data_IF_654642556167
#
_entry.id   IF_654642556167
#
_cell.length_a   1.000
_cell.length_b   1.000
_cell.length_c   1.000
_cell.angle_alpha   90.00
_cell.angle_beta   90.00
_cell.angle_gamma   90.00
#
_symmetry.space_group_name_H-M   'P 1'
#
loop_
_entity.id
_entity.type
_entity.pdbx_description
1 polymer ?
#
# COMPACT_ATOMS: atom_id res chain seq x y z
N UNK A 1 29.99 28.36 -30.95
CA UNK A 1 28.92 27.89 -30.62
C UNK A 1 27.87 27.30 -31.87
N UNK A 2 27.99 26.17 -32.18
CA UNK A 2 26.96 25.80 -32.99
C UNK A 2 25.64 25.66 -32.71
N UNK A 3 24.41 26.48 -32.87
CA UNK A 3 22.98 26.34 -32.24
C UNK A 3 22.52 25.17 -33.59
N UNK A 4 22.47 24.21 -32.84
CA UNK A 4 21.66 23.17 -34.05
C UNK A 4 19.98 23.32 -32.99
N UNK A 5 19.53 23.90 -33.98
CA UNK A 5 17.75 23.53 -33.66
C UNK A 5 17.62 22.54 -34.05
N UNK A 6 17.03 21.81 -33.06
CA UNK A 6 16.45 20.14 -32.52
C UNK A 6 14.94 20.28 -33.12
N UNK A 7 14.52 20.38 -33.88
CA UNK A 7 12.88 20.05 -34.17
C UNK A 7 12.57 18.98 -34.18
N UNK A 8 12.31 18.98 -32.63
CA UNK A 8 11.46 17.24 -32.23
C UNK A 8 10.13 17.22 -33.04
N UNK A 9 9.44 16.41 -33.99
CA UNK A 9 7.89 16.53 -34.52
C UNK A 9 7.02 15.83 -34.38
N UNK A 10 7.39 14.89 -33.05
CA UNK A 10 6.74 14.07 -32.45
C UNK A 10 5.46 14.55 -31.70
N UNK A 11 4.35 14.37 -31.97
CA UNK A 11 2.71 14.96 -30.73
C UNK A 11 2.83 13.67 -29.76
N UNK A 12 2.46 14.41 -28.44
CA UNK A 12 2.36 13.31 -27.47
C UNK A 12 0.85 12.56 -27.75
N UNK A 13 1.66 11.07 -27.99
CA UNK A 13 0.16 10.63 -27.89
C UNK A 13 -0.79 10.02 -27.05
N UNK A 14 -2.21 10.43 -27.01
CA UNK A 14 -3.52 10.37 -25.69
C UNK A 14 -3.00 8.94 -25.08
N UNK A 15 -3.56 9.42 -23.87
CA UNK A 15 -3.11 8.18 -23.26
C UNK A 15 -3.48 6.34 -23.06
N UNK A 16 -5.23 7.10 -23.51
CA UNK A 16 -5.62 5.86 -24.32
C UNK A 16 -4.96 4.61 -25.25
N UNK A 17 -3.75 5.43 -26.01
CA UNK A 17 -3.04 4.47 -26.58
C UNK A 17 -1.92 4.49 -26.14
N UNK A 18 -1.63 3.80 -24.91
CA UNK A 18 -0.83 3.28 -23.97
C UNK A 18 -0.59 1.86 -24.23
N UNK A 19 -0.05 1.22 -24.02
CA UNK A 19 -0.26 -0.49 -23.99
C UNK A 19 1.07 -0.94 -22.93
N UNK A 20 0.07 -1.08 -22.07
CA UNK A 20 0.97 -1.55 -21.00
C UNK A 20 1.49 -3.26 -20.53
N UNK A 21 0.97 -4.08 -21.64
CA UNK A 21 0.83 -5.29 -21.66
C UNK A 21 2.23 -5.99 -21.83
N UNK A 22 3.06 -4.93 -22.45
CA UNK A 22 4.47 -5.73 -22.88
C UNK A 22 5.18 -6.01 -21.10
N UNK A 23 5.07 -7.31 -20.46
CA UNK A 23 5.51 -8.01 -19.77
C UNK A 23 7.49 -7.83 -19.14
N UNK A 24 7.73 -8.46 -20.71
CA UNK A 24 9.05 -8.60 -21.22
C UNK A 24 10.07 -7.59 -20.77
N UNK A 25 9.58 -6.24 -21.93
CA UNK A 25 10.07 -5.09 -21.40
C UNK A 25 10.18 -4.45 -19.77
N UNK A 26 9.30 -4.51 -19.16
CA UNK A 26 8.73 -3.97 -17.83
C UNK A 26 9.65 -4.46 -16.67
N UNK A 27 9.71 -6.21 -17.00
CA UNK A 27 10.13 -6.72 -16.57
C UNK A 27 12.20 -7.19 -16.47
N UNK A 28 12.71 -6.58 -17.85
CA UNK A 28 13.74 -6.37 -18.08
C UNK A 28 14.20 -4.70 -17.64
N UNK A 29 13.63 -4.20 -17.11
CA UNK A 29 13.77 -2.73 -16.31
C UNK A 29 13.39 -2.87 -14.90
N UNK A 30 12.11 -3.61 -14.89
CA UNK A 30 12.20 -3.80 -12.94
C UNK A 30 13.69 -4.74 -12.66
N UNK A 31 14.08 -5.63 -13.39
CA UNK A 31 15.18 -6.45 -13.29
C UNK A 31 16.41 -5.73 -12.76
N UNK A 32 16.81 -4.12 -13.72
CA UNK A 32 17.78 -3.67 -13.85
C UNK A 32 17.38 -2.56 -12.59
N UNK A 33 16.56 -2.15 -12.19
CA UNK A 33 16.48 -1.31 -10.86
C UNK A 33 16.58 -1.89 -9.98
N UNK A 34 15.99 -3.06 -9.57
CA UNK A 34 16.70 -4.21 -8.29
C UNK A 34 18.01 -4.32 -8.46
N UNK A 35 18.34 -4.46 -9.52
CA UNK A 35 19.71 -5.01 -9.58
C UNK A 35 21.10 -3.41 -8.95
N UNK A 36 20.23 -2.28 -9.40
CA UNK A 36 20.72 -1.23 -8.93
C UNK A 36 20.68 -0.64 -7.63
N UNK A 37 19.49 -1.04 -7.40
CA UNK A 37 19.19 -1.01 -5.83
C UNK A 37 19.99 -2.02 -4.77
N UNK A 38 20.27 -3.43 -5.18
CA UNK A 38 21.35 -4.69 -4.41
C UNK A 38 22.97 -4.42 -4.75
N UNK A 39 23.30 -2.89 -5.71
CA UNK A 39 24.54 -2.74 -6.15
C UNK A 39 25.06 -1.53 -5.59
N UNK A 40 24.17 -1.09 -4.67
CA UNK A 40 24.55 0.56 -4.59
C UNK A 40 24.35 1.44 -5.50
N UNK A 41 23.82 0.73 -6.78
CA UNK A 41 24.11 1.81 -8.07
C UNK A 41 22.67 2.84 -7.79
N UNK A 42 22.84 4.20 -8.47
CA UNK A 42 21.42 5.15 -8.54
C UNK A 42 20.61 4.96 -9.50
N UNK A 43 19.49 5.45 -9.92
CA UNK A 43 18.68 5.12 -10.26
C UNK A 43 18.96 5.64 -11.92
N UNK A 44 19.91 6.39 -11.99
CA UNK A 44 20.50 6.74 -13.44
C UNK A 44 21.95 6.31 -13.71
N UNK A 45 22.21 5.04 -13.01
CA UNK A 45 22.75 3.86 -13.60
C UNK A 45 22.47 2.87 -14.29
N UNK A 46 20.90 2.65 -14.65
CA UNK A 46 20.31 2.16 -15.67
C UNK A 46 20.49 2.27 -16.43
N UNK A 47 20.77 0.83 -17.60
CA UNK A 47 20.71 1.18 -18.89
C UNK A 47 19.91 2.33 -19.99
N UNK A 48 20.34 3.16 -20.34
CA UNK A 48 19.09 3.86 -21.19
C UNK A 48 18.54 3.43 -22.18
N UNK A 49 18.94 2.06 -22.65
CA UNK A 49 18.57 1.21 -23.77
C UNK A 49 17.00 0.37 -23.28
N UNK A 50 17.17 0.19 -21.77
CA UNK A 50 16.49 -0.81 -20.78
C UNK A 50 15.44 0.04 -20.89
N UNK A 51 15.32 1.47 -20.47
CA UNK A 51 14.61 2.39 -20.24
C UNK A 51 13.95 2.73 -21.57
N UNK A 52 14.59 3.26 -22.45
CA UNK A 52 14.24 3.28 -24.05
C UNK A 52 13.35 2.14 -24.41
N UNK A 53 13.84 0.85 -24.31
CA UNK A 53 12.39 -0.42 -24.44
C UNK A 53 11.56 -0.12 -23.64
N UNK A 54 11.55 -0.50 -22.85
CA UNK A 54 10.30 -0.08 -21.71
C UNK A 54 9.24 1.51 -22.30
N UNK A 55 9.86 2.03 -22.37
CA UNK A 55 9.01 3.12 -22.69
C UNK A 55 8.37 2.85 -24.22
N UNK A 56 9.38 2.43 -25.31
CA UNK A 56 8.77 2.13 -26.26
C UNK A 56 7.68 1.24 -26.46
N UNK A 57 7.65 -0.11 -25.76
CA UNK A 57 6.55 -0.92 -25.43
C UNK A 57 6.03 -0.51 -24.97
N UNK A 58 5.25 0.99 -24.08
CA UNK A 58 4.53 1.62 -23.64
C UNK A 58 3.45 2.23 -24.83
N UNK A 59 3.92 2.40 -25.90
CA UNK A 59 3.82 3.19 -27.33
C UNK A 59 2.70 2.51 -27.97
N UNK A 60 1.71 2.45 -28.75
CA UNK A 60 0.77 1.17 -29.58
C UNK A 60 2.01 1.45 -30.98
N UNK A 61 2.12 0.03 -31.69
CA UNK A 61 3.41 0.34 -32.84
C UNK A 61 2.74 0.98 -34.01
N UNK A 62 1.11 1.23 -33.99
CA UNK A 62 0.08 1.93 -34.85
C UNK A 62 0.78 3.40 -35.59
N UNK A 63 1.94 3.95 -34.81
CA UNK A 63 2.81 4.83 -35.38
C UNK A 63 4.37 4.78 -35.22
N UNK A 64 4.89 6.08 -36.07
CA UNK A 64 6.28 6.43 -36.37
C UNK A 64 6.97 5.78 -34.76
N UNK A 65 7.72 5.43 -34.40
CA UNK A 65 8.34 5.21 -33.06
C UNK A 65 9.12 6.58 -33.18
N UNK A 66 9.34 7.20 -31.99
CA UNK A 66 10.28 8.46 -31.34
C UNK A 66 11.89 7.78 -31.38
N UNK A 67 12.43 8.52 -32.47
CA UNK A 67 13.95 8.01 -32.20
C UNK A 67 14.56 8.41 -30.84
N UNK A 68 15.45 7.88 -30.70
CA UNK A 68 15.97 7.81 -29.37
C UNK A 68 16.30 9.37 -28.82
N UNK A 69 16.86 10.00 -29.85
CA UNK A 69 17.43 11.79 -29.77
C UNK A 69 15.67 12.70 -29.72
N UNK A 70 14.25 12.04 -30.24
CA UNK A 70 12.98 13.31 -29.81
C UNK A 70 12.43 11.89 -28.10
N UNK A 71 12.89 10.53 -27.31
CA UNK A 71 13.08 10.70 -26.13
C UNK A 71 13.72 11.19 -25.25
N UNK A 72 14.82 11.30 -25.82
CA UNK A 72 16.25 12.13 -24.57
C UNK A 72 16.14 13.57 -24.62
N UNK A 73 15.94 14.36 -25.70
CA UNK A 73 16.24 15.63 -25.89
C UNK A 73 14.94 16.31 -24.87
N UNK A 74 13.86 15.49 -24.28
CA UNK A 74 13.08 16.50 -23.29
C UNK A 74 12.96 16.23 -22.04
N UNK A 75 13.45 15.31 -21.45
CA UNK A 75 14.16 14.87 -20.37
C UNK A 75 15.33 15.99 -20.13
N UNK A 76 16.34 16.25 -21.01
CA UNK A 76 17.61 17.38 -20.65
C UNK A 76 16.77 18.46 -20.53
N UNK A 77 16.15 18.62 -21.55
CA UNK A 77 15.71 20.21 -21.83
C UNK A 77 15.07 20.73 -20.57
N UNK A 78 13.94 19.78 -20.10
CA UNK A 78 13.63 19.95 -18.73
C UNK A 78 14.50 20.06 -17.02
N UNK A 79 15.38 19.49 -17.75
CA UNK A 79 16.49 19.30 -16.54
C UNK A 79 17.00 20.45 -16.76
N UNK A 80 17.73 21.08 -17.65
CA UNK A 80 18.77 22.19 -18.26
C UNK A 80 17.72 23.48 -17.67
N UNK A 81 16.52 23.38 -17.79
CA UNK A 81 15.95 24.75 -17.45
C UNK A 81 15.46 24.53 -16.19
N UNK A 82 15.66 23.54 -15.54
CA UNK A 82 15.55 23.91 -13.67
C UNK A 82 16.71 23.34 -13.22
N UNK A 83 18.09 23.85 -13.88
CA UNK A 83 19.12 24.00 -13.37
C UNK A 83 19.57 25.14 -13.71
N UNK A 84 19.29 25.90 -14.61
CA UNK A 84 19.36 27.40 -15.03
C UNK A 84 18.28 28.44 -14.21
N UNK A 85 17.51 27.59 -13.41
CA UNK A 85 16.48 28.81 -12.67
C UNK A 85 16.54 28.86 -11.12
N UNK A 86 17.47 29.21 -11.02
CA UNK A 86 18.32 28.93 -9.84
C UNK A 86 17.81 30.07 -8.69
N UNK A 87 16.92 30.74 -8.88
CA UNK A 87 15.81 32.19 -7.97
C UNK A 87 14.76 31.84 -7.51
N UNK A 88 14.32 31.72 -6.37
CA UNK A 88 13.36 32.59 -5.73
C UNK A 88 11.94 32.75 -6.13
N UNK A 89 11.90 32.03 -7.52
CA UNK A 89 10.43 32.61 -8.04
C UNK A 89 9.46 31.95 -7.62
N UNK A 90 9.58 30.33 -7.32
CA UNK A 90 8.38 29.94 -7.29
C UNK A 90 7.38 30.08 -5.91
N UNK A 91 8.14 31.10 -4.80
CA UNK A 91 6.72 31.66 -3.73
C UNK A 91 5.71 32.66 -4.38
N UNK A 92 6.04 33.35 -5.16
CA UNK A 92 5.53 34.35 -5.93
C UNK A 92 4.26 34.09 -6.83
N UNK A 93 4.05 32.93 -7.45
CA UNK A 93 3.45 32.38 -7.91
C UNK A 93 2.62 31.36 -7.38
N UNK A 94 3.07 30.79 -6.77
CA UNK A 94 2.57 29.89 -5.52
C UNK A 94 1.17 30.62 -4.87
N UNK A 95 1.76 32.14 -4.42
CA UNK A 95 0.98 33.05 -3.43
C UNK A 95 0.12 33.86 -4.49
N UNK A 96 0.03 34.49 -5.81
CA UNK A 96 -0.47 35.26 -6.95
C UNK A 96 -1.77 34.21 -6.97
N UNK A 97 -1.83 33.03 -6.67
CA UNK A 97 -3.11 32.07 -7.21
C UNK A 97 -4.00 32.07 -6.25
N UNK A 98 -3.72 32.41 -4.89
CA UNK A 98 -4.27 31.91 -3.66
C UNK A 98 -5.70 32.93 -3.30
N UNK A 99 -5.50 34.18 -4.38
CA UNK A 99 -6.26 35.39 -4.27
C UNK A 99 -7.69 35.36 -4.69
N UNK A 100 -7.80 34.43 -5.39
CA UNK A 100 -9.35 34.54 -6.14
C UNK A 100 -10.43 33.27 -4.83
N UNK A 101 -11.57 33.96 -4.33
CA UNK A 101 -12.25 32.90 -3.43
C UNK A 101 -12.63 31.98 -4.18
N UNK A 102 -12.12 30.84 -4.31
CA UNK A 102 -12.49 29.75 -4.78
C UNK A 102 -13.53 28.89 -3.65
N UNK A 103 -13.23 29.12 -2.34
CA UNK A 103 -14.29 28.11 -1.38
C UNK A 103 -15.95 28.30 -2.17
N UNK A 104 -15.65 29.40 -2.59
CA UNK A 104 -17.78 29.66 -2.27
C UNK A 104 -18.33 29.19 -3.85
N UNK A 105 -17.78 29.06 -4.95
CA UNK A 105 -17.81 28.03 -6.36
C UNK A 105 -17.43 26.61 -6.54
N UNK A 106 -16.39 26.12 -6.04
CA UNK A 106 -16.00 24.99 -5.69
C UNK A 106 -17.07 23.95 -4.75
N UNK A 107 -17.18 24.85 -3.59
CA UNK A 107 -17.97 24.12 -2.74
C UNK A 107 -19.14 23.78 -3.20
N UNK A 108 -20.41 24.74 -4.05
CA UNK A 108 -21.65 24.63 -4.30
C UNK A 108 -21.70 23.81 -5.45
N UNK A 109 -20.68 23.97 -6.64
CA UNK A 109 -20.46 23.03 -7.76
C UNK A 109 -20.19 21.29 -7.18
N UNK A 110 -19.61 21.40 -5.82
CA UNK A 110 -18.98 19.96 -5.51
C UNK A 110 -20.04 19.60 -5.05
N UNK A 111 -20.96 20.00 -4.06
CA UNK A 111 -22.04 19.84 -3.30
C UNK A 111 -23.44 19.35 -4.52
N UNK A 112 -23.44 20.29 -5.51
CA UNK A 112 -24.32 19.82 -6.53
C UNK A 112 -24.26 18.80 -7.64
N UNK A 113 -22.79 18.04 -7.85
CA UNK A 113 -22.34 17.15 -8.30
C UNK A 113 -22.60 16.01 -7.67
N UNK A 114 -21.75 15.63 -6.37
CA UNK A 114 -21.89 14.82 -5.46
C UNK A 114 -23.81 14.45 -5.33
N UNK A 115 -24.45 15.51 -5.03
CA UNK A 115 -26.06 15.21 -4.92
C UNK A 115 -26.59 14.94 -6.11
N UNK A 116 -26.04 14.43 -6.77
CA UNK A 116 -26.95 14.48 -8.51
C UNK A 116 -25.78 12.92 -8.67
N UNK A 117 -24.78 12.65 -8.50
CA UNK A 117 -23.89 11.25 -9.19
C UNK A 117 -23.94 10.63 -8.26
N UNK A 118 -24.24 10.48 -7.14
CA UNK A 118 -23.54 9.94 -5.70
C UNK A 118 -25.62 8.92 -5.59
N UNK A 119 -26.35 9.67 -5.83
CA UNK A 119 -27.76 8.90 -5.64
C UNK A 119 -28.07 7.92 -6.55
N UNK A 120 -27.70 7.83 -7.67
CA UNK A 120 -27.87 6.31 -8.27
C UNK A 120 -26.53 5.39 -8.96
N UNK A 121 -25.74 5.49 -7.76
CA UNK A 121 -24.59 4.45 -7.64
C UNK A 121 -24.96 2.91 -7.09
N UNK A 122 -25.28 1.70 -7.91
CA UNK A 122 -25.41 0.79 -6.64
C UNK A 122 -24.36 0.85 -5.90
N UNK A 123 -24.05 1.58 -4.42
CA UNK A 123 -23.29 1.35 -3.60
C UNK A 123 -23.35 0.38 -2.37
N UNK A 124 -24.63 -0.99 -2.57
CA UNK A 124 -24.00 -1.65 -1.87
C UNK A 124 -23.14 -2.65 -3.11
N UNK A 125 -23.10 -2.71 -4.11
CA UNK A 125 -22.12 -3.38 -5.31
C UNK A 125 -20.79 -3.12 -4.84
N UNK A 126 -20.83 -1.84 -5.34
CA UNK A 126 -19.52 -1.08 -4.50
C UNK A 126 -18.63 -1.64 -2.72
N UNK A 127 -19.71 -1.47 -2.04
CA UNK A 127 -19.30 -1.91 -0.87
C UNK A 127 -18.91 -3.39 -0.84
N UNK A 128 -19.56 -4.13 -1.67
CA UNK A 128 -19.41 -5.90 -1.97
C UNK A 128 -17.86 -6.11 -2.40
N UNK A 129 -17.98 -5.60 -3.40
CA UNK A 129 -16.47 -5.09 -4.20
C UNK A 129 -15.28 -4.68 -3.32
N UNK A 130 -15.38 -4.05 -2.26
CA UNK A 130 -14.98 -3.33 -1.64
C UNK A 130 -14.35 -4.22 -0.43
N UNK A 131 -15.30 -5.26 0.09
CA UNK A 131 -15.50 -6.00 1.20
C UNK A 131 -14.38 -6.89 0.80
N UNK A 132 -14.52 -7.59 -0.70
CA UNK A 132 -14.04 -8.86 -1.03
C UNK A 132 -12.45 -8.07 -1.03
N UNK A 133 -11.89 -7.01 -1.74
CA UNK A 133 -10.37 -6.62 -1.80
C UNK A 133 -9.92 -6.12 -0.37
N UNK A 134 -10.46 -5.78 0.75
CA UNK A 134 -10.77 -5.54 2.06
C UNK A 134 -9.64 -6.40 2.88
N UNK A 135 -10.40 -7.85 2.45
CA UNK A 135 -9.45 -9.47 3.14
C UNK A 135 -8.46 -9.23 2.75
N UNK A 136 -7.94 -9.07 1.17
CA UNK A 136 -6.70 -9.60 0.82
C UNK A 136 -5.86 -8.50 1.19
N UNK A 137 -6.22 -7.34 1.31
CA UNK A 137 -5.16 -5.74 1.86
C UNK A 137 -4.77 -5.97 2.84
N UNK A 138 -6.12 -6.55 4.03
CA UNK A 138 -6.05 -6.66 5.31
C UNK A 138 -4.83 -7.94 5.68
N UNK A 139 -4.54 -8.85 5.00
CA UNK A 139 -3.53 -9.90 5.41
C UNK A 139 -2.08 -9.46 4.46
N UNK A 140 -2.32 -8.72 3.76
CA UNK A 140 -1.34 -8.04 2.96
C UNK A 140 -0.25 -7.21 4.08
N UNK A 141 -1.43 -6.96 4.67
CA UNK A 141 -1.43 -5.19 5.62
C UNK A 141 -0.78 -5.93 7.12
N UNK A 142 -1.12 -7.21 7.18
CA UNK A 142 -0.64 -7.51 8.61
C UNK A 142 0.58 -8.55 8.35
N UNK A 143 0.79 -8.97 7.31
CA UNK A 143 2.14 -9.53 6.70
C UNK A 143 3.43 -8.45 6.71
N UNK A 144 2.83 -7.20 6.21
CA UNK A 144 3.85 -6.14 6.03
C UNK A 144 4.09 -5.70 7.32
N UNK A 145 3.04 -5.22 8.02
CA UNK A 145 3.32 -4.66 9.51
C UNK A 145 4.55 -5.94 10.57
N UNK A 146 3.84 -7.14 10.31
CA UNK A 146 4.75 -7.81 11.53
C UNK A 146 6.62 -8.04 10.81
N UNK A 147 6.71 -7.84 9.75
CA UNK A 147 7.74 -7.64 9.10
C UNK A 147 8.63 -6.58 9.10
N UNK A 148 7.65 -5.22 9.18
CA UNK A 148 8.60 -4.19 9.52
C UNK A 148 9.07 -3.98 11.45
N UNK A 149 7.80 -4.52 12.18
CA UNK A 149 8.31 -4.99 13.64
C UNK A 149 9.47 -6.39 13.60
N UNK A 150 9.86 -7.03 12.76
CA UNK A 150 10.77 -7.63 12.71
C UNK A 150 11.95 -7.33 12.19
N UNK A 151 11.89 -6.45 11.54
CA UNK A 151 13.13 -5.29 10.96
C UNK A 151 13.68 -4.10 11.97
N UNK A 152 12.81 -3.58 12.55
CA UNK A 152 12.76 -2.92 13.85
C UNK A 152 13.46 -4.03 14.68
N UNK A 153 13.35 -5.14 15.33
CA UNK A 153 14.00 -5.87 16.30
C UNK A 153 15.22 -6.18 16.09
N UNK A 154 15.65 -6.37 14.58
CA UNK A 154 16.90 -7.08 14.43
C UNK A 154 17.76 -5.84 14.30
N UNK A 155 17.36 -4.59 14.05
CA UNK A 155 17.65 -3.21 14.35
C UNK A 155 18.33 -3.06 15.76
N UNK A 156 17.39 -3.29 16.92
CA UNK A 156 17.73 -3.39 18.02
C UNK A 156 18.74 -4.32 18.69
N UNK A 157 18.31 -5.52 18.38
CA UNK A 157 19.37 -6.60 18.51
C UNK A 157 20.80 -6.52 18.41
N UNK A 158 20.84 -5.69 17.02
CA UNK A 158 22.26 -5.29 16.21
C UNK A 158 22.97 -4.30 17.46
N UNK A 159 22.53 -3.44 17.93
CA UNK A 159 22.23 -2.65 18.78
C UNK A 159 23.30 -3.32 20.40
N UNK A 160 22.46 -4.01 20.57
CA UNK A 160 22.77 -4.75 21.74
C UNK A 160 23.78 -5.74 21.55
N UNK A 161 24.31 -6.24 20.65
CA UNK A 161 24.93 -7.04 20.48
C UNK A 161 26.43 -6.49 20.20
N UNK A 162 26.19 -5.42 19.16
CA UNK A 162 27.50 -4.66 18.19
C UNK A 162 27.80 -3.33 19.23
N UNK A 163 28.17 -3.01 20.29
CA UNK A 163 28.17 -1.68 21.54
C UNK A 163 29.31 -0.97 20.63
N UNK A 164 30.28 -1.10 19.23
CA UNK A 164 31.23 -0.50 18.67
C UNK A 164 30.77 0.54 17.80
N UNK A 165 29.83 0.03 17.49
CA UNK A 165 29.18 0.57 15.91
C UNK A 165 28.24 1.59 16.68
N UNK A 166 28.60 2.92 16.22
CA UNK A 166 27.63 4.15 16.29
C UNK A 166 26.65 4.22 15.49
N UNK A 167 25.42 3.46 15.87
CA UNK A 167 23.83 3.55 14.94
C UNK A 167 23.48 4.60 15.72
N UNK A 168 22.95 5.29 14.52
CA UNK A 168 22.01 7.00 14.37
C UNK A 168 20.98 6.70 15.25
N UNK A 169 20.70 7.26 16.74
CA UNK A 169 20.34 7.15 17.84
C UNK A 169 18.41 7.88 16.60
N UNK A 170 18.51 8.44 16.06
CA UNK A 170 17.45 8.50 14.58
C UNK A 170 17.22 7.16 13.65
N UNK A 171 18.08 6.74 13.59
CA UNK A 171 17.51 5.43 13.22
C UNK A 171 16.89 4.62 13.83
N UNK A 172 17.15 4.45 14.94
CA UNK A 172 16.63 3.38 15.91
C UNK A 172 14.73 3.97 16.56
N UNK A 173 14.54 5.25 16.57
CA UNK A 173 13.34 6.18 16.98
C UNK A 173 12.62 5.60 15.77
N UNK A 174 13.15 6.33 14.91
CA UNK A 174 12.20 6.40 13.62
C UNK A 174 11.82 5.19 13.28
N UNK A 175 12.68 3.96 13.10
CA UNK A 175 12.36 2.36 13.29
C UNK A 175 11.24 2.12 14.07
N UNK A 176 11.13 2.58 15.25
CA UNK A 176 9.98 2.15 16.34
C UNK A 176 8.69 3.15 15.82
N UNK A 177 8.87 4.18 15.39
CA UNK A 177 7.48 4.97 15.02
C UNK A 177 6.82 4.49 13.83
N UNK A 178 8.13 4.22 12.45
CA UNK A 178 7.30 3.57 11.50
C UNK A 178 6.52 2.12 11.89
N UNK A 179 6.82 0.88 12.47
CA UNK A 179 6.89 -0.14 12.66
C UNK A 179 5.28 0.11 13.86
N UNK A 180 5.59 0.74 14.85
CA UNK A 180 4.45 0.89 15.34
C UNK A 180 2.68 1.86 14.54
N UNK A 181 3.14 2.56 13.75
CA UNK A 181 2.56 3.32 12.75
C UNK A 181 1.98 2.94 11.78
N UNK A 182 2.06 1.17 11.23
CA UNK A 182 1.65 0.38 10.75
C UNK A 182 0.79 -0.39 11.45
N UNK A 183 0.85 -0.56 12.56
CA UNK A 183 -0.49 -1.28 13.17
C UNK A 183 -2.04 -0.63 12.62
N UNK A 184 -2.13 0.72 12.73
CA UNK A 184 -3.08 1.48 12.88
C UNK A 184 -3.73 1.19 11.49
N UNK A 185 -3.62 1.15 9.84
CA UNK A 185 -4.03 0.65 8.69
C UNK A 185 -4.40 -0.74 9.13
N UNK A 186 -3.74 -1.77 9.54
CA UNK A 186 -4.42 -2.76 10.00
C UNK A 186 -5.75 -3.45 10.97
N UNK A 187 -5.53 -2.35 11.83
CA UNK A 187 -6.50 -2.19 12.56
C UNK A 187 -7.93 -1.46 12.26
N UNK A 188 -7.93 -0.32 11.43
CA UNK A 188 -8.87 0.33 10.75
C UNK A 188 -9.60 -1.05 9.69
N UNK A 189 -8.84 -1.66 9.00
CA UNK A 189 -9.30 -2.64 7.71
C UNK A 189 -10.19 -3.47 8.47
N UNK A 190 -9.69 -3.95 9.74
CA UNK A 190 -10.07 -5.38 10.57
C UNK A 190 -11.09 -4.87 11.14
N UNK A 191 -11.53 -3.41 11.54
CA UNK A 191 -12.86 -3.09 11.99
C UNK A 191 -14.27 -3.03 10.26
N UNK A 192 -13.59 -3.12 9.54
CA UNK A 192 -14.74 -3.04 8.28
C UNK A 192 -14.62 -4.45 7.49
N UNK A 193 -13.69 -5.67 7.79
CA UNK A 193 -13.67 -6.54 7.53
C UNK A 193 -14.95 -7.53 8.07
N UNK A 194 -15.98 -8.07 7.83
CA UNK A 194 -17.16 -9.05 7.70
C UNK A 194 -16.68 -10.77 7.70
N UNK A 195 -16.00 -11.33 8.41
CA UNK A 195 -16.28 -12.46 7.63
C UNK A 195 -15.41 -13.59 9.14
N UNK A 196 -16.06 -15.00 8.84
CA UNK A 196 -14.94 -16.10 9.55
C UNK A 196 -13.83 -16.41 8.60
N UNK A 197 -14.05 -16.26 7.12
CA UNK A 197 -13.14 -17.02 6.10
C UNK A 197 -11.50 -17.59 6.34
N UNK A 198 -11.25 -16.75 7.28
CA UNK A 198 -9.68 -17.37 7.48
C UNK A 198 -9.30 -16.67 9.22
N UNK A 199 -9.75 -17.21 10.35
CA UNK A 199 -9.23 -16.90 11.51
C UNK A 199 -8.13 -17.12 11.75
N UNK A 200 -7.19 -18.19 11.69
CA UNK A 200 -6.19 -18.99 12.27
C UNK A 200 -4.92 -18.07 11.32
N UNK A 201 -5.15 -18.04 10.41
CA UNK A 201 -3.80 -16.70 10.07
C UNK A 201 -3.26 -15.44 10.44
N UNK A 202 -4.97 -15.03 10.30
CA UNK A 202 -5.21 -14.08 11.08
C UNK A 202 -4.51 -13.45 12.32
N UNK A 203 -5.09 -14.34 13.31
CA UNK A 203 -4.74 -14.82 14.61
C UNK A 203 -3.51 -14.65 14.80
N UNK A 204 -2.91 -15.85 14.17
CA UNK A 204 -1.23 -15.75 14.28
C UNK A 204 -0.43 -14.66 13.90
N UNK A 205 -0.89 -13.69 12.84
CA UNK A 205 -0.29 -12.13 12.46
C UNK A 205 -0.55 -11.72 13.86
N UNK A 206 -1.71 -11.56 14.53
CA UNK A 206 -1.79 -10.37 15.37
C UNK A 206 -1.34 -11.18 16.65
N UNK A 207 -1.35 -12.29 17.05
CA UNK A 207 -0.06 -12.76 18.07
C UNK A 207 0.66 -12.57 18.06
N UNK A 208 1.84 -12.48 16.83
CA UNK A 208 3.09 -11.94 15.86
C UNK A 208 3.14 -10.17 16.12
N UNK A 209 2.19 -9.56 15.67
CA UNK A 209 2.69 -8.26 15.66
C UNK A 209 2.44 -7.87 17.52
N UNK A 210 1.56 -8.75 18.40
CA UNK A 210 1.22 -7.94 19.44
C UNK A 210 2.76 -8.77 20.09
N UNK A 211 3.17 -9.68 20.12
CA UNK A 211 4.42 -10.14 20.48
C UNK A 211 5.70 -9.57 19.93
N UNK A 212 5.69 -9.26 18.99
CA UNK A 212 6.93 -8.17 18.19
C UNK A 212 6.89 -7.11 19.47
N UNK A 213 5.51 -6.56 19.02
CA UNK A 213 5.19 -4.98 19.57
C UNK A 213 5.85 -5.08 21.55
N UNK A 214 5.46 -5.82 22.26
CA UNK A 214 6.07 -6.18 23.66
C UNK A 214 7.73 -6.56 23.04
N UNK A 215 8.23 -6.68 22.81
CA UNK A 215 9.82 -7.21 22.42
C UNK A 215 10.32 -5.81 22.02
N UNK A 216 9.80 -5.41 20.71
CA UNK A 216 10.59 -3.71 20.71
C UNK A 216 10.42 -2.98 21.57
N UNK A 217 8.85 -2.80 22.49
CA UNK A 217 8.87 -2.13 23.67
C UNK A 217 10.07 -1.92 24.94
N UNK A 218 10.20 -3.26 25.27
CA UNK A 218 11.06 -4.01 25.98
C UNK A 218 12.70 -3.58 25.80
N UNK A 219 12.87 -3.56 24.72
CA UNK A 219 14.45 -3.60 23.40
C UNK A 219 14.50 -2.20 23.55
N UNK A 220 13.49 -1.10 23.56
CA UNK A 220 13.50 0.13 23.21
C UNK A 220 13.86 0.76 24.93
N UNK A 221 13.25 0.45 25.63
CA UNK A 221 13.03 0.66 27.31
C UNK A 221 14.69 0.27 27.67
N UNK A 222 15.10 -0.70 27.02
CA UNK A 222 16.88 -1.01 27.72
C UNK A 222 17.70 -0.28 27.15
N UNK A 223 17.46 0.16 25.84
CA UNK A 223 18.22 0.68 25.10
C UNK A 223 17.97 1.97 25.31
N UNK A 224 17.12 2.72 25.77
CA UNK A 224 17.40 4.27 26.24
C UNK A 224 17.96 3.90 27.76
N UNK A 225 17.67 2.96 28.98
CA UNK A 225 18.28 3.38 29.76
C UNK A 225 19.86 3.43 29.73
N UNK A 226 20.31 1.79 28.75
CA UNK A 226 22.01 2.37 28.59
C UNK A 226 22.52 3.19 28.08
N UNK A 227 21.43 4.32 27.11
CA UNK A 227 22.19 5.67 27.01
C UNK A 227 21.91 7.06 27.98
N UNK A 228 22.68 6.50 29.10
CA UNK A 228 22.80 7.68 30.23
C UNK A 228 23.25 9.40 29.33
N UNK A 229 23.79 9.04 28.69
CA UNK A 229 23.98 10.46 27.52
C UNK A 229 22.84 11.35 27.16
N UNK A 230 21.59 10.68 27.22
CA UNK A 230 20.29 11.58 26.76
C UNK A 230 20.01 11.72 27.83
N UNK A 231 19.25 11.49 29.16
CA UNK A 231 19.23 11.77 30.25
C UNK A 231 19.43 13.29 30.33
N UNK A 232 20.07 14.34 30.03
CA UNK A 232 21.04 15.55 30.52
C UNK A 232 19.65 16.31 30.03
N UNK A 233 18.53 15.81 28.89
CA UNK A 233 17.93 16.87 27.83
C UNK A 233 16.41 16.68 28.57
N UNK A 234 15.76 17.47 29.55
CA UNK A 234 14.46 17.81 29.67
C UNK A 234 13.42 17.23 28.74
N UNK A 235 13.53 17.98 27.31
CA UNK A 235 12.40 18.21 26.07
C UNK A 235 12.11 16.36 25.96
N UNK A 236 13.47 15.58 25.90
CA UNK A 236 12.94 14.17 25.73
C UNK A 236 12.47 13.04 26.56
N UNK A 237 12.70 13.61 28.22
CA UNK A 237 11.91 13.07 29.54
C UNK A 237 10.74 12.96 29.41
N UNK A 238 9.72 14.04 28.85
CA UNK A 238 8.37 14.24 28.30
C UNK A 238 8.03 14.08 27.64
N UNK A 239 8.84 13.80 26.47
CA UNK A 239 7.92 12.84 25.07
C UNK A 239 7.93 11.43 25.34
N UNK A 240 8.94 11.14 26.17
CA UNK A 240 9.09 9.24 26.39
C UNK A 240 8.02 8.88 27.72
N UNK A 241 7.78 9.90 28.61
CA UNK A 241 6.87 9.54 29.66
C UNK A 241 4.93 9.63 28.89
N UNK A 242 5.08 10.74 27.93
CA UNK A 242 3.47 10.44 27.06
C UNK A 242 3.41 9.95 25.83
N UNK A 243 4.72 8.83 25.33
CA UNK A 243 4.48 7.60 24.89
C UNK A 243 4.10 6.50 25.44
N UNK A 244 4.78 6.26 26.63
CA UNK A 244 4.43 4.98 27.87
C UNK A 244 2.78 5.75 28.09
N UNK A 245 2.51 6.06 28.71
CA UNK A 245 1.35 6.31 28.86
C UNK A 245 0.05 6.23 27.93
N UNK A 246 0.54 6.72 26.59
CA UNK A 246 -0.57 6.17 25.00
C UNK A 246 -0.48 4.47 25.18
N UNK A 247 0.95 3.84 25.35
CA UNK A 247 1.24 2.71 24.65
C UNK A 247 0.44 1.89 26.53
N UNK A 248 0.47 1.93 27.35
CA UNK A 248 -0.30 1.38 28.49
C UNK A 248 -2.01 1.87 28.37
N UNK A 249 -2.58 2.75 27.67
CA UNK A 249 -3.32 3.17 27.58
C UNK A 249 -4.19 1.86 26.01
N UNK A 250 -3.63 1.81 25.35
CA UNK A 250 -3.79 0.96 23.87
C UNK A 250 -3.82 -0.70 24.52
N UNK A 251 -2.92 -1.21 25.67
CA UNK A 251 -2.91 -2.43 25.97
C UNK A 251 -3.47 -2.40 26.90
N UNK A 252 -4.81 -1.92 27.56
CA UNK A 252 -5.65 -2.23 28.34
C UNK A 252 -6.99 -2.46 28.06
N UNK A 253 -7.35 -3.22 26.63
CA UNK A 253 -8.85 -3.74 26.18
C UNK A 253 -9.35 -5.26 27.49
N UNK A 254 -7.95 -5.73 27.96
CA UNK A 254 -8.63 -6.51 28.61
C UNK A 254 -9.35 -6.59 29.76
N UNK A 255 -9.26 -5.62 30.78
CA UNK A 255 -10.26 -5.13 32.16
C UNK A 255 -11.40 -4.65 31.71
N UNK A 256 -11.54 -3.85 30.53
CA UNK A 256 -12.75 -3.79 29.90
C UNK A 256 -13.50 -4.85 29.57
N UNK A 257 -13.35 -5.37 29.51
CA UNK A 257 -13.70 -7.08 28.56
C UNK A 257 -14.64 -7.42 29.78
N UNK A 258 -14.69 -7.65 30.97
CA UNK A 258 -15.49 -7.93 31.65
C UNK A 258 -16.71 -7.13 32.65
N UNK A 259 -16.12 -5.78 32.54
CA UNK A 259 -17.24 -4.44 32.88
C UNK A 259 -18.03 -4.29 31.48
N UNK A 260 -17.27 -4.77 30.19
CA UNK A 260 -18.22 -4.72 29.68
C UNK A 260 -19.84 -5.85 28.83
N UNK A 261 -18.94 -6.54 29.77
CA UNK A 261 -20.02 -8.42 29.53
C UNK A 261 -21.22 -7.86 30.27
N UNK A 262 -21.24 -7.28 31.34
CA UNK A 262 -21.96 -7.00 32.60
C UNK A 262 -23.49 -6.36 32.05
N UNK A 263 -22.68 -4.90 31.19
CA UNK A 263 -23.56 -4.02 30.48
C UNK A 263 -24.40 -4.32 29.62
N UNK A 264 -24.20 -5.41 28.83
CA UNK A 264 -24.43 -5.17 27.30
C UNK A 264 -25.58 -6.29 26.93
N UNK A 265 -26.23 -7.23 28.33
CA UNK A 265 -27.13 -8.10 28.37
C UNK A 265 -28.40 -7.17 28.28
N UNK A 266 -28.82 -5.91 28.56
CA UNK A 266 -29.77 -5.20 28.31
C UNK A 266 -30.63 -4.77 27.35
N UNK A 267 -29.31 -3.95 26.42
CA UNK A 267 -30.04 -3.48 25.19
C UNK A 267 -30.26 -4.46 24.02
N UNK A 268 -31.52 -4.86 23.95
CA UNK A 268 -32.00 -5.36 22.87
C UNK A 268 -32.62 -4.73 22.05
N UNK A 269 -32.03 -3.07 21.90
CA UNK A 269 -31.47 -2.76 20.14
C UNK A 269 -30.46 -3.21 19.14
N UNK A 270 -30.74 -4.48 18.96
CA UNK A 270 -30.12 -5.77 18.52
C UNK A 270 -29.38 -5.22 16.69
N UNK A 271 -29.98 -4.40 16.32
CA UNK A 271 -29.25 -4.32 15.10
C UNK A 271 -28.36 -3.09 14.88
N UNK A 272 -28.12 -2.08 15.64
CA UNK A 272 -26.98 -0.75 15.67
C UNK A 272 -25.71 -0.69 15.66
N UNK A 273 -25.69 -1.56 17.63
CA UNK A 273 -24.76 -1.58 17.74
C UNK A 273 -22.94 -2.01 17.04
N UNK A 274 -23.69 -3.33 16.93
CA UNK A 274 -22.30 -3.57 15.80
C UNK A 274 -21.56 -2.41 15.04
N UNK A 275 -22.62 -2.33 14.43
CA UNK A 275 -22.14 -1.15 13.26
C UNK A 275 -21.76 0.23 13.71
N UNK A 276 -22.12 0.82 14.86
CA UNK A 276 -22.13 1.73 15.62
C UNK A 276 -20.26 1.82 15.92
N UNK A 277 -19.89 0.39 17.02
CA UNK A 277 -18.91 0.34 17.82
C UNK A 277 -17.90 0.13 16.45
N UNK A 278 -18.13 -0.31 15.26
CA UNK A 278 -16.86 -0.30 14.30
C UNK A 278 -16.71 1.01 13.71
N UNK A 279 -17.80 1.64 13.36
CA UNK A 279 -17.26 3.06 12.57
C UNK A 279 -16.94 3.63 13.81
N UNK A 280 -17.28 3.91 14.76
CA UNK A 280 -16.49 4.34 16.03
C UNK A 280 -15.20 3.77 16.17
N UNK A 281 -14.77 2.64 16.09
CA UNK A 281 -13.62 2.27 16.17
C UNK A 281 -12.47 2.66 15.02
N UNK A 282 -13.47 2.53 13.89
CA UNK A 282 -12.58 3.28 12.51
C UNK A 282 -11.92 4.58 12.46
N UNK A 283 -13.19 5.55 13.45
CA UNK A 283 -12.49 6.75 13.38
C UNK A 283 -11.79 6.70 14.19
N UNK A 284 -12.27 6.20 15.70
CA UNK A 284 -10.46 6.38 16.45
C UNK A 284 -9.40 5.87 16.07
N UNK A 285 -9.02 4.81 14.96
CA UNK A 285 -7.85 4.76 14.67
C UNK A 285 -7.58 5.69 13.52
N UNK A 286 -8.64 6.17 12.42
CA UNK A 286 -8.29 7.10 11.88
C UNK A 286 -7.40 8.50 12.73
N UNK A 287 -8.36 8.87 13.81
CA UNK A 287 -7.39 10.04 14.40
C UNK A 287 -6.34 9.98 14.81
N UNK A 288 -6.23 8.35 15.58
CA UNK A 288 -4.90 7.97 15.80
C UNK A 288 -3.95 8.21 14.75
N UNK A 289 -4.29 7.62 13.84
CA UNK A 289 -2.87 7.77 12.84
C UNK A 289 -3.19 8.96 12.02
N UNK A 290 -3.71 9.69 11.77
CA UNK A 290 -3.85 11.58 12.04
C UNK A 290 -2.59 12.03 12.85
N UNK A 291 -3.04 12.21 14.21
CA UNK A 291 -2.25 12.44 15.54
C UNK A 291 -0.64 11.69 15.54
N UNK A 292 -0.48 9.99 15.00
CA UNK A 292 0.59 9.60 14.64
C UNK A 292 1.34 10.52 13.84
N UNK A 293 0.95 10.51 12.32
CA UNK A 293 1.43 11.36 11.36
C UNK A 293 2.20 12.46 11.74
N UNK A 294 1.24 13.57 12.36
CA UNK A 294 1.45 14.93 12.75
C UNK A 294 2.67 15.15 14.09
N UNK A 295 2.42 14.16 15.17
CA UNK A 295 3.76 13.52 15.64
C UNK A 295 4.90 13.26 14.84
N UNK A 296 5.53 12.28 13.99
CA UNK A 296 5.85 12.14 13.15
C UNK A 296 6.62 13.13 12.46
N UNK A 297 5.77 14.17 11.71
CA UNK A 297 6.10 15.87 10.94
C UNK A 297 6.60 16.45 11.89
N UNK A 298 6.12 16.76 13.05
CA UNK A 298 7.04 17.46 14.03
C UNK A 298 8.08 16.89 14.39
N UNK A 299 8.58 15.93 15.11
CA UNK A 299 9.94 15.59 15.05
C UNK A 299 10.67 15.37 13.71
N UNK A 300 10.46 15.12 12.60
CA UNK A 300 11.01 15.28 11.58
C UNK A 300 11.64 16.67 11.30
N UNK A 301 10.55 17.88 11.98
CA UNK A 301 11.04 19.34 11.56
C UNK A 301 11.82 19.67 12.45
N UNK A 302 11.87 19.51 13.86
CA UNK A 302 12.66 19.60 15.43
C UNK A 302 13.78 18.52 14.79
N UNK A 303 14.12 17.76 14.30
CA UNK A 303 15.62 17.13 13.70
C UNK A 303 16.27 17.80 12.45
N UNK A 304 15.45 18.40 11.67
CA UNK A 304 15.69 19.27 10.37
C UNK A 304 16.52 20.47 10.84
N UNK A 305 15.93 21.40 11.87
CA UNK A 305 16.41 22.22 12.91
C UNK A 305 17.98 21.73 13.61
N UNK A 306 17.99 20.68 14.23
CA UNK A 306 19.19 20.09 14.96
C UNK A 306 20.15 19.89 13.74
N UNK A 307 20.07 19.04 12.39
CA UNK A 307 21.07 18.32 11.14
C UNK A 307 21.35 19.55 10.91
N UNK A 308 20.79 20.94 10.77
CA UNK A 308 21.32 21.97 10.12
C UNK A 308 22.97 22.19 9.97
N UNK A 309 23.26 21.80 10.42
CA UNK A 309 25.22 22.35 10.71
C UNK A 309 26.12 20.83 10.37
N UNK A 310 25.54 19.73 10.64
CA UNK A 310 26.89 18.58 10.58
C UNK A 310 26.22 17.72 9.41
N UNK A 311 25.28 17.39 8.80
CA UNK A 311 25.09 16.64 7.59
C UNK A 311 24.16 16.97 6.38
N UNK A 312 24.31 17.30 5.32
CA UNK A 312 23.53 17.44 4.09
C UNK A 312 22.83 16.96 3.32
N UNK A 313 22.95 15.24 4.49
CA UNK A 313 21.85 14.14 3.58
C UNK A 313 20.96 13.61 4.98
N UNK A 314 20.13 14.29 4.85
CA UNK A 314 18.69 13.44 5.28
C UNK A 314 17.77 12.82 4.05
N UNK A 315 18.51 11.90 3.40
CA UNK A 315 17.88 10.83 2.52
C UNK A 315 16.63 10.37 3.62
N UNK A 316 15.68 10.46 2.96
CA UNK A 316 14.06 9.34 3.14
C UNK A 316 14.95 8.42 3.47
N UNK A 317 14.69 7.39 4.77
CA UNK A 317 14.73 6.15 5.18
C UNK A 317 14.09 5.55 4.10
N UNK A 318 13.99 4.14 3.74
CA UNK A 318 13.38 3.31 2.78
C UNK A 318 11.91 3.54 3.31
N UNK A 319 12.59 2.93 4.73
CA UNK A 319 10.96 2.68 5.42
C UNK A 319 9.92 3.64 5.66
N UNK A 320 10.10 5.17 5.05
CA UNK A 320 9.41 6.09 5.26
C UNK A 320 9.09 6.63 3.33
N UNK A 321 9.47 6.03 2.33
CA UNK A 321 9.18 6.06 1.07
C UNK A 321 8.04 4.57 1.25
N UNK A 322 9.06 3.57 1.58
CA UNK A 322 7.75 2.39 1.85
C UNK A 322 6.55 2.38 2.51
N UNK A 323 6.62 2.89 3.49
CA UNK A 323 5.12 2.93 4.24
C UNK A 323 4.21 3.86 3.63
N UNK A 324 4.57 4.72 2.91
CA UNK A 324 4.11 5.86 1.76
C UNK A 324 3.42 4.90 0.75
N UNK A 325 4.35 4.48 -0.04
CA UNK A 325 4.23 3.45 -1.12
C UNK A 325 2.97 2.38 -1.08
N UNK A 326 3.00 1.94 0.30
CA UNK A 326 2.08 0.82 0.53
C UNK A 326 0.40 1.09 0.87
N UNK A 327 0.21 2.49 0.80
CA UNK A 327 -0.54 3.31 0.74
C UNK A 327 -1.23 3.38 -0.43
N UNK A 328 -0.29 3.99 -1.59
CA UNK A 328 -1.18 4.84 -2.63
C UNK A 328 -1.72 3.50 -3.08
N UNK A 329 -1.61 2.12 -3.70
CA UNK A 329 -2.72 1.13 -4.20
C UNK A 329 -3.96 1.37 -3.56
N UNK A 330 -4.15 1.54 -2.28
CA UNK A 330 -5.25 1.84 -1.07
C UNK A 330 -6.06 2.78 -1.53
N UNK A 331 -5.21 3.86 -2.08
CA UNK A 331 -5.54 5.04 -2.43
C UNK A 331 -7.05 5.00 -3.52
N UNK A 332 -5.48 4.75 -4.37
CA UNK A 332 -5.79 4.72 -6.00
C UNK A 332 -7.26 3.96 -6.32
N UNK A 333 -7.39 2.84 -5.80
CA UNK A 333 -7.82 1.36 -5.86
C UNK A 333 -9.41 2.25 -5.00
N UNK A 334 -9.43 2.89 -4.30
CA UNK A 334 -10.26 3.44 -3.54
C UNK A 334 -11.05 4.29 -4.75
N UNK A 335 -10.51 5.55 -5.11
CA UNK A 335 -10.61 6.16 -6.16
C UNK A 335 -11.62 5.79 -7.21
N UNK A 336 -10.65 4.88 -7.73
CA UNK A 336 -10.66 4.32 -9.18
C UNK A 336 -12.17 3.36 -8.92
N UNK A 337 -12.82 2.80 -7.77
CA UNK A 337 -13.93 2.26 -7.70
C UNK A 337 -15.23 3.13 -7.28
N UNK A 338 -14.50 4.46 -6.86
CA UNK A 338 -15.63 5.73 -6.53
C UNK A 338 -16.11 6.65 -7.63
N UNK A 339 -14.76 6.37 -8.68
CA UNK A 339 -14.99 7.15 -9.64
C UNK A 339 -15.66 6.43 -10.80
N UNK A 340 -14.98 5.32 -10.92
CA UNK A 340 -15.16 4.39 -12.21
C UNK A 340 -16.43 3.38 -11.80
N UNK A 341 -16.96 3.36 -10.83
CA UNK A 341 -17.63 2.15 -10.45
C UNK A 341 -16.77 0.86 -10.43
N UNK A 342 -17.44 0.03 -9.50
CA UNK A 342 -16.84 -1.62 -9.25
C UNK A 342 -16.57 -2.34 -10.46
N UNK A 343 -17.00 -2.28 -11.68
CA UNK A 343 -17.15 -3.19 -12.65
C UNK A 343 -16.20 -2.78 -13.36
N UNK A 344 -15.57 -1.50 -13.98
CA UNK A 344 -14.31 -0.78 -14.81
C UNK A 344 -13.30 -0.42 -13.81
N UNK A 345 -13.58 -0.46 -12.48
CA UNK A 345 -12.42 -0.07 -11.40
C UNK A 345 -11.56 -1.73 -10.91
N UNK A 346 -12.51 -2.79 -10.92
CA UNK A 346 -12.23 -4.23 -11.09
C UNK A 346 -11.81 -4.66 -12.02
N UNK A 347 -12.26 -4.70 -13.34
CA UNK A 347 -12.07 -5.60 -14.53
C UNK A 347 -10.72 -5.61 -15.06
N UNK A 348 -10.10 -5.08 -14.85
CA UNK A 348 -8.41 -5.31 -15.03
C UNK A 348 -7.89 -5.90 -13.82
N UNK A 349 -8.22 -6.43 -12.87
CA UNK A 349 -7.05 -7.09 -11.57
C UNK A 349 -7.85 -7.84 -11.53
N UNK A 350 -8.93 -8.54 -11.52
CA UNK A 350 -10.11 -10.01 -12.06
C UNK A 350 -9.16 -10.89 -12.94
N UNK A 351 -8.77 -12.23 -12.40
CA UNK A 351 -8.17 -12.97 -13.36
C UNK A 351 -9.01 -12.94 -14.86
N UNK A 352 -8.44 -13.20 -15.87
CA UNK A 352 -8.87 -13.69 -17.57
C UNK A 352 -10.75 -14.28 -17.79
N UNK A 353 -10.45 -15.28 -16.72
CA UNK A 353 -11.25 -16.13 -16.55
C UNK A 353 -12.81 -16.03 -15.61
N UNK A 354 -13.08 -14.62 -14.85
CA UNK A 354 -13.91 -13.66 -13.91
C UNK A 354 -14.42 -13.03 -14.61
N UNK A 355 -15.80 -13.10 -15.18
CA UNK A 355 -16.37 -11.57 -15.37
C UNK A 355 -16.94 -11.33 -14.15
N UNK A 356 -16.71 -9.58 -13.98
CA UNK A 356 -17.46 -9.01 -12.92
C UNK A 356 -18.69 -8.79 -13.60
N UNK A 357 -19.80 -9.42 -13.03
CA UNK A 357 -21.41 -9.52 -13.83
C UNK A 357 -22.52 -8.42 -12.57
N UNK A 358 -22.93 -7.55 -12.86
CA UNK A 358 -23.29 -6.97 -11.67
C UNK A 358 -24.32 -7.81 -11.48
N UNK A 359 -25.00 -7.67 -10.47
CA UNK A 359 -26.05 -9.03 -9.70
C UNK A 359 -27.07 -7.86 -9.33
N UNK A 360 -27.79 -7.95 -10.90
CA UNK A 360 -29.25 -7.40 -11.35
C UNK A 360 -29.79 -8.43 -10.48
N UNK A 361 -30.64 -8.33 -9.62
CA UNK A 361 -31.21 -9.13 -9.07
C UNK A 361 -32.95 -9.37 -10.08
N UNK A 362 -32.80 -8.92 -10.82
CA UNK A 362 -33.92 -9.01 -11.58
C UNK A 362 -33.81 -10.53 -12.89
N UNK A 363 -32.30 -10.69 -13.28
CA UNK A 363 -32.47 -11.67 -14.46
C UNK A 363 -31.94 -12.93 -13.82
N UNK A 364 -31.83 -13.30 -12.63
CA UNK A 364 -31.72 -14.56 -12.03
C UNK A 364 -32.94 -15.28 -12.82
N UNK A 365 -33.93 -14.86 -12.91
CA UNK A 365 -34.93 -16.01 -13.56
C UNK A 365 -35.04 -15.97 -14.88
N UNK A 366 -34.29 -14.79 -15.64
CA UNK A 366 -34.37 -15.45 -17.28
C UNK A 366 -33.43 -15.93 -17.65
N UNK A 367 -31.86 -15.60 -16.95
CA UNK A 367 -30.60 -16.19 -17.17
C UNK A 367 -30.39 -17.73 -17.31
N UNK A 368 -31.46 -18.51 -15.84
CA UNK A 368 -31.74 -19.49 -15.64
C UNK A 368 -33.07 -20.24 -16.03
N UNK A 369 -33.78 -19.31 -17.26
CA UNK A 369 -34.27 -20.01 -18.24
C UNK A 369 -33.67 -20.40 -19.21
N UNK A 370 -33.20 -19.47 -19.45
CA UNK A 370 -32.46 -19.08 -21.17
C UNK A 370 -30.85 -20.24 -20.90
N UNK A 371 -30.24 -20.88 -19.90
CA UNK A 371 -29.87 -22.33 -19.38
C UNK A 371 -30.75 -23.18 -19.35
N UNK A 372 -31.74 -23.46 -19.53
CA UNK A 372 -32.61 -24.52 -19.73
C UNK A 372 -33.08 -24.53 -20.87
N UNK A 373 -33.20 -23.05 -21.80
CA UNK A 373 -33.36 -23.44 -23.39
C UNK A 373 -32.40 -22.91 -24.45
N UNK A 374 -31.19 -23.46 -23.93
CA UNK A 374 -30.17 -24.08 -24.53
C UNK A 374 -30.10 -25.36 -24.58
N UNK A 375 -29.72 -25.82 -25.86
CA UNK A 375 -29.80 -27.13 -26.05
C UNK A 375 -28.59 -27.84 -25.40
N UNK A 376 -28.98 -28.62 -24.74
CA UNK A 376 -28.16 -29.91 -23.44
C UNK A 376 -27.36 -29.97 -24.49
N UNK A 377 -25.59 -29.61 -24.32
CA UNK A 377 -24.65 -30.15 -24.40
C UNK A 377 -24.59 -31.58 -24.01
N UNK A 378 -25.18 -32.94 -25.18
CA UNK A 378 -25.02 -33.81 -24.44
C UNK A 378 -22.89 -34.03 -24.00
N UNK A 379 -22.88 -34.59 -22.72
CA UNK A 379 -21.58 -34.99 -22.61
C UNK A 379 -21.16 -35.85 -23.97
N UNK A 380 -20.28 -35.55 -24.79
CA UNK A 380 -20.06 -36.20 -25.56
C UNK A 380 -18.38 -37.06 -25.33
N UNK A 381 -19.21 -38.50 -25.00
CA UNK A 381 -18.23 -39.45 -25.22
C UNK A 381 -17.19 -39.47 -23.84
N UNK A 382 -17.76 -39.39 -22.77
CA UNK A 382 -16.69 -39.71 -21.11
C UNK A 382 -16.76 -41.40 -21.63
N UNK A 383 -16.31 -41.91 -22.83
CA UNK A 383 -15.88 -43.25 -22.92
C UNK A 383 -14.20 -43.46 -23.00
N UNK A 384 -13.78 -42.32 -23.20
CA UNK A 384 -12.36 -42.32 -23.60
C UNK A 384 -11.52 -41.58 -22.62
N UNK A 385 -11.74 -41.47 -21.39
CA UNK A 385 -10.84 -41.07 -20.06
C UNK A 385 -10.23 -42.04 -18.89
N UNK A 386 -11.43 -43.14 -19.05
CA UNK A 386 -11.21 -44.61 -18.08
C UNK A 386 -9.61 -45.24 -18.82
N UNK A 387 -9.57 -45.25 -19.94
CA UNK A 387 -8.39 -45.80 -20.31
C UNK A 387 -6.96 -45.48 -20.73
N UNK A 388 -7.18 -43.87 -19.84
CA UNK A 388 -5.77 -43.68 -19.81
C UNK A 388 -5.36 -43.43 -18.44
N UNK A 389 -5.78 -43.69 -17.78
CA UNK A 389 -5.40 -43.84 -16.28
C UNK A 389 -5.11 -45.38 -15.52
N UNK A 390 -5.63 -46.21 -16.63
CA UNK A 390 -5.05 -47.32 -16.36
C UNK A 390 -4.06 -48.18 -16.74
N UNK A 391 -3.19 -47.35 -17.47
CA UNK A 391 -1.62 -47.22 -17.87
C UNK A 391 -0.62 -46.67 -17.15
N UNK A 392 -1.00 -45.97 -16.31
CA UNK A 392 0.08 -45.15 -14.92
C UNK A 392 -0.05 -46.33 -14.13
N UNK A 393 -0.76 -47.28 -13.30
CA UNK A 393 -0.83 -47.97 -12.13
C UNK A 393 0.26 -49.17 -12.19
N UNK A 394 1.05 -50.06 -13.44
CA UNK A 394 1.06 -51.11 -13.10
C UNK A 394 2.54 -50.59 -13.73
N UNK A 395 3.11 -49.43 -13.55
CA UNK A 395 4.63 -49.96 -13.52
C UNK A 395 5.78 -49.25 -12.24
N UNK A 396 5.29 -49.69 -11.15
CA UNK A 396 6.50 -49.42 -10.17
C UNK A 396 6.30 -50.12 -9.20
N UNK A 397 6.29 -51.54 -9.02
CA UNK A 397 6.86 -52.87 -8.52
C UNK A 397 8.21 -53.26 -9.05
N UNK A 398 9.11 -52.58 -8.67
CA UNK A 398 10.47 -52.42 -8.31
C UNK A 398 10.68 -53.21 -7.20
N UNK A 399 11.23 -54.60 -7.32
CA UNK A 399 12.05 -55.72 -6.23
C UNK A 399 13.11 -55.15 -5.76
N UNK A 400 12.71 -55.26 -4.20
CA UNK A 400 13.58 -55.08 -3.16
C UNK A 400 13.92 -56.34 -2.74
N UNK A 401 15.57 -56.74 -3.59
CA UNK A 401 15.67 -58.05 -3.22
C UNK A 401 17.19 -57.97 -2.04
N UNK A 402 16.65 -58.90 -1.43
CA UNK A 402 17.31 -59.28 -0.07
C UNK A 402 18.14 -59.88 -0.28
N UNK A 403 19.65 -59.42 -0.64
CA UNK A 403 21.07 -60.96 0.22
C UNK A 403 22.08 -60.15 0.16
N UNK A 404 22.90 -60.33 1.36
CA UNK A 404 24.20 -59.97 1.73
C UNK A 404 24.79 -59.11 3.11
#
# INVERSE_FOLDING_TARGET
MISSNVSTSWARPPFSSLNVNDCDAATAWMAALVRAENTNLTVLDIPINLTIEYLRSMILQSGTQPSIVDLASRPLKLWNESELRGDGEYETWVNRTYDVPLKSVASRSVERWIGKTVVNYDLAGVLEGFQQSINTFLDASLVFTAALLGAALVRYAAVIRDHKEKYSAYGMIGSVFMSAFLIFPALILQTVVDGPRTHFIRHFLWFAIIGCTIVVDVLYKSAYESQKWVQGDPAIREHTQFVNKIWLWAIIPSRWKEAWNSRSQRFKLRWDWKRSVRIANGIVCFVAACFFISLFHRYRHSLHELANESNKKIDWQFGQVLALATRVPVGVDFFAVLFYGSERGMSGKVCSHYRVVRNRGVEKKEAASELQRLPYYAPHNQASFDSGLAYYAHHNQGSFDSRG
#
